data_IF_703533509820
#
_entry.id   IF_703533509820
#
_cell.length_a   1.000
_cell.length_b   1.000
_cell.length_c   1.000
_cell.angle_alpha   90.00
_cell.angle_beta   90.00
_cell.angle_gamma   90.00
#
_symmetry.space_group_name_H-M   'P 1'
#
loop_
_entity.id
_entity.type
_entity.pdbx_description
1 polymer ?
#
# COMPACT_ATOMS: atom_id res chain seq x y z
N UNK A 1 48.12 -51.77 40.98
CA UNK A 1 47.87 -50.25 40.66
C UNK A 1 47.41 -49.78 39.42
N UNK A 2 46.09 -49.27 39.37
CA UNK A 2 45.58 -48.35 38.99
C UNK A 2 46.39 -47.73 38.16
N UNK A 3 45.56 -47.11 36.60
CA UNK A 3 44.41 -46.12 36.42
C UNK A 3 43.47 -46.25 35.20
N UNK A 4 42.02 -46.96 35.64
CA UNK A 4 41.35 -46.64 34.71
C UNK A 4 40.89 -45.26 34.27
N UNK A 5 41.05 -44.55 33.22
CA UNK A 5 40.30 -43.38 32.77
C UNK A 5 39.12 -43.53 32.25
N UNK A 6 38.19 -42.93 33.17
CA UNK A 6 36.48 -43.04 32.14
C UNK A 6 36.96 -41.82 31.09
N UNK A 7 35.87 -42.35 30.11
CA UNK A 7 35.34 -41.48 29.04
C UNK A 7 34.24 -41.76 29.29
N UNK A 8 33.16 -41.77 29.55
CA UNK A 8 31.51 -41.00 29.68
C UNK A 8 31.20 -40.03 29.05
N UNK A 9 30.74 -39.96 27.76
CA UNK A 9 30.31 -38.72 27.28
C UNK A 9 29.26 -39.59 25.73
N UNK A 10 27.64 -39.59 26.15
CA UNK A 10 26.80 -39.41 25.18
C UNK A 10 26.60 -40.17 24.31
N UNK A 11 25.71 -41.52 24.48
CA UNK A 11 25.09 -41.67 23.03
C UNK A 11 23.85 -41.59 23.69
N UNK A 12 23.15 -40.51 22.80
CA UNK A 12 22.02 -39.94 22.31
C UNK A 12 21.81 -39.85 21.09
N UNK A 13 20.98 -41.00 20.52
CA UNK A 13 21.10 -41.13 18.99
C UNK A 13 19.80 -40.20 18.94
N UNK A 14 19.76 -39.26 17.70
CA UNK A 14 18.90 -38.44 17.75
C UNK A 14 17.65 -38.96 16.79
N UNK A 15 16.78 -39.22 16.71
CA UNK A 15 15.92 -39.98 15.64
C UNK A 15 15.68 -38.86 14.79
N UNK A 16 15.67 -40.08 13.75
CA UNK A 16 15.47 -39.66 12.47
C UNK A 16 14.60 -39.09 12.08
N UNK A 17 13.74 -38.38 11.32
CA UNK A 17 13.08 -38.41 10.10
C UNK A 17 11.63 -37.73 10.82
N UNK A 18 11.59 -36.80 11.72
CA UNK A 18 10.25 -35.41 11.37
C UNK A 18 10.64 -34.43 10.82
N UNK A 19 9.85 -34.88 9.56
CA UNK A 19 9.41 -33.87 8.38
C UNK A 19 9.42 -32.43 9.48
N UNK A 20 10.35 -31.22 9.31
CA UNK A 20 10.85 -30.24 9.06
C UNK A 20 9.21 -29.49 9.20
N UNK A 21 8.51 -28.73 9.88
CA UNK A 21 7.10 -28.16 9.68
C UNK A 21 6.96 -27.66 8.71
N UNK A 22 6.26 -28.16 7.66
CA UNK A 22 5.97 -27.49 5.95
C UNK A 22 5.55 -25.98 6.88
N UNK A 23 6.75 -25.12 6.02
CA UNK A 23 6.70 -23.59 6.27
C UNK A 23 5.37 -23.11 5.52
N UNK A 24 4.42 -22.55 6.39
CA UNK A 24 2.87 -21.94 6.18
C UNK A 24 3.21 -21.00 5.19
N UNK A 25 2.73 -21.25 3.37
CA UNK A 25 3.01 -20.79 2.70
C UNK A 25 2.61 -19.40 2.97
N UNK A 26 3.61 -18.49 2.10
CA UNK A 26 3.71 -16.71 2.53
C UNK A 26 2.12 -16.37 2.50
N UNK A 27 1.45 -15.92 3.97
CA UNK A 27 0.16 -15.03 3.58
C UNK A 27 -0.34 -14.23 2.84
N UNK A 28 1.20 -13.31 2.73
CA UNK A 28 1.17 -12.13 2.01
C UNK A 28 1.90 -12.34 0.77
N UNK A 29 1.84 -11.66 -0.09
CA UNK A 29 2.55 -11.51 -1.74
C UNK A 29 3.46 -10.39 -1.51
N UNK A 30 4.32 -10.09 -2.33
CA UNK A 30 5.22 -8.51 -2.60
C UNK A 30 5.22 -8.37 -3.97
N UNK A 31 4.79 -7.68 -5.17
CA UNK A 31 5.26 -7.50 -6.18
C UNK A 31 5.28 -5.70 -6.36
N UNK A 32 6.04 -5.48 -7.20
CA UNK A 32 6.93 -4.36 -7.49
C UNK A 32 6.03 -3.96 -9.24
N UNK A 33 5.41 -2.44 -8.94
CA UNK A 33 4.76 -2.18 -10.41
C UNK A 33 5.81 -0.86 -10.90
N UNK A 34 5.87 -0.76 -11.72
CA UNK A 34 6.47 0.24 -12.59
C UNK A 34 5.23 1.57 -13.30
N UNK A 35 5.30 3.01 -12.75
CA UNK A 35 4.64 3.07 -13.23
C UNK A 35 5.32 4.76 -13.55
N UNK A 36 4.52 5.75 -14.63
CA UNK A 36 5.62 6.78 -14.70
C UNK A 36 5.59 8.14 -13.20
N UNK A 37 4.99 7.52 -12.51
CA UNK A 37 5.45 8.37 -11.04
C UNK A 37 6.34 7.25 -10.16
N UNK A 38 6.85 6.27 -10.56
CA UNK A 38 7.67 5.92 -9.81
C UNK A 38 7.57 4.33 -10.15
N UNK A 39 8.37 3.71 -9.04
CA UNK A 39 8.49 2.39 -8.91
C UNK A 39 7.33 2.20 -7.73
N UNK A 40 6.06 1.36 -7.26
CA UNK A 40 5.50 1.01 -6.66
C UNK A 40 5.59 -0.17 -5.93
N UNK A 41 5.73 -0.27 -4.61
CA UNK A 41 5.43 -1.66 -3.83
C UNK A 41 3.95 -1.86 -3.39
N UNK A 42 3.50 -3.14 -4.27
CA UNK A 42 2.32 -3.67 -3.69
C UNK A 42 2.54 -4.81 -2.34
N UNK A 43 2.08 -4.87 -1.59
CA UNK A 43 1.71 -5.83 -0.49
C UNK A 43 0.19 -6.46 -0.32
N UNK A 44 -0.03 -7.48 -0.68
CA UNK A 44 -1.47 -8.15 -0.91
C UNK A 44 -1.92 -9.75 0.06
N UNK A 45 -2.97 -10.16 -0.14
CA UNK A 45 -2.17 -10.92 0.38
C UNK A 45 -3.59 -11.73 -0.21
N UNK A 46 -4.06 -13.43 -0.16
CA UNK A 46 -4.95 -14.02 -1.59
C UNK A 46 -6.09 -13.43 -2.08
N UNK A 47 -6.87 -12.22 -0.60
CA UNK A 47 -7.74 -11.84 -1.56
C UNK A 47 -8.28 -10.20 -1.51
N UNK A 48 -6.88 -9.65 -1.25
CA UNK A 48 -7.21 -8.09 -0.86
C UNK A 48 -5.80 -7.44 -1.15
N UNK A 49 -5.52 -6.31 -1.93
CA UNK A 49 -4.86 -5.42 -1.48
C UNK A 49 -4.37 -4.49 -0.09
N UNK A 50 -2.87 -4.40 0.69
CA UNK A 50 -2.74 -4.23 1.96
C UNK A 50 -2.22 -3.03 2.15
N UNK A 51 -1.39 -2.85 1.31
CA UNK A 51 -0.79 -1.68 0.96
C UNK A 51 -0.02 -1.29 -0.72
N UNK A 52 0.39 -0.22 -0.67
CA UNK A 52 0.46 0.31 -2.03
C UNK A 52 1.37 1.51 -2.18
N UNK A 53 2.88 1.56 -1.85
CA UNK A 53 3.29 2.74 -1.57
C UNK A 53 4.60 2.94 -2.62
N UNK A 54 5.25 4.31 -2.65
CA UNK A 54 6.40 4.42 -3.51
C UNK A 54 7.88 4.11 -2.98
N UNK A 55 8.03 3.23 -3.87
CA UNK A 55 9.45 2.31 -3.12
C UNK A 55 10.50 2.89 -4.19
N UNK A 56 11.68 3.83 -3.35
CA UNK A 56 12.87 4.44 -4.51
C UNK A 56 13.76 3.69 -4.43
N UNK A 57 13.88 2.98 -4.03
CA UNK A 57 14.87 1.44 -3.71
C UNK A 57 14.05 0.17 -3.80
N UNK A 58 14.93 -0.79 -4.48
CA UNK A 58 15.19 -2.13 -4.81
C UNK A 58 15.50 -2.59 -3.25
N UNK A 59 14.38 -2.68 -2.45
CA UNK A 59 14.92 -3.78 -1.12
C UNK A 59 15.53 -4.72 -1.78
N UNK A 60 17.08 -5.14 -0.52
CA UNK A 60 17.69 -6.68 -1.16
C UNK A 60 17.11 -7.98 -0.93
N UNK A 61 15.87 -7.51 -0.32
CA UNK A 61 14.99 -8.83 -0.35
C UNK A 61 14.32 -9.16 -1.75
N UNK A 62 14.85 -10.22 -2.23
CA UNK A 62 13.80 -10.80 -3.39
C UNK A 62 12.60 -10.65 -3.61
N UNK A 63 11.49 -9.72 -3.86
CA UNK A 63 10.08 -10.17 -3.66
C UNK A 63 9.60 -11.32 -3.90
N UNK A 64 8.88 -12.30 -3.26
CA UNK A 64 8.38 -13.35 -3.87
C UNK A 64 6.84 -13.01 -4.61
N UNK A 65 7.93 -12.73 -6.10
CA UNK A 65 6.78 -13.03 -7.38
C UNK A 65 6.07 -14.15 -7.47
N UNK A 66 5.73 -14.77 -7.01
CA UNK A 66 4.95 -15.88 -6.36
C UNK A 66 3.61 -15.95 -7.93
N UNK A 67 3.69 -16.96 -8.81
CA UNK A 67 2.60 -17.04 -9.63
C UNK A 67 1.39 -17.02 -8.88
N UNK A 68 1.24 -16.98 -7.55
CA UNK A 68 0.08 -17.16 -6.94
C UNK A 68 -0.61 -15.30 -6.48
N UNK A 69 -0.04 -14.53 -7.25
CA UNK A 69 -0.49 -12.77 -6.75
C UNK A 69 -1.76 -12.58 -7.17
N UNK A 70 -2.58 -13.44 -7.74
CA UNK A 70 -3.73 -12.36 -9.17
C UNK A 70 -4.21 -11.32 -8.34
N UNK A 71 -3.59 -10.73 -6.74
CA UNK A 71 -4.49 -9.36 -6.29
C UNK A 71 -3.55 -8.12 -7.08
N UNK A 72 -2.22 -8.57 -7.16
CA UNK A 72 -0.94 -7.82 -7.25
C UNK A 72 -0.86 -8.01 -9.00
N UNK A 73 -0.97 -9.33 -9.77
CA UNK A 73 -1.26 -9.08 -11.18
C UNK A 73 -2.31 -8.12 -11.78
N UNK A 74 -3.68 -8.11 -10.92
CA UNK A 74 -4.88 -7.48 -11.43
C UNK A 74 -4.45 -6.20 -11.48
N UNK A 75 -3.74 -5.86 -10.12
CA UNK A 75 -3.29 -4.54 -9.85
C UNK A 75 -2.47 -3.80 -10.96
N UNK A 76 -1.33 -4.54 -11.00
CA UNK A 76 -0.40 -4.45 -12.33
C UNK A 76 -1.28 -3.66 -13.59
N UNK A 77 -2.03 -4.13 -13.93
CA UNK A 77 -3.56 -4.49 -15.23
C UNK A 77 -3.83 -2.95 -14.76
N UNK A 78 -4.65 -2.81 -13.92
CA UNK A 78 -5.63 -1.75 -13.77
C UNK A 78 -4.22 -0.61 -13.73
N UNK A 79 -3.39 -0.32 -12.88
CA UNK A 79 -2.34 0.77 -12.87
C UNK A 79 -1.91 1.22 -14.23
N UNK A 80 -1.74 0.10 -15.15
CA UNK A 80 -1.60 0.32 -16.33
C UNK A 80 -2.44 1.13 -17.22
N UNK A 81 -3.73 0.43 -17.06
CA UNK A 81 -5.05 1.19 -17.84
C UNK A 81 -5.35 2.79 -17.48
N UNK A 82 -5.01 3.01 -15.75
CA UNK A 82 -5.23 4.05 -15.08
C UNK A 82 -4.17 5.17 -15.65
N UNK A 83 -2.70 5.12 -15.42
CA UNK A 83 -1.43 5.65 -16.37
C UNK A 83 -1.62 5.85 -17.97
N UNK A 84 -2.76 4.84 -18.29
CA UNK A 84 -2.85 5.37 -19.81
C UNK A 84 -3.91 6.27 -19.93
N UNK A 85 -4.74 6.34 -19.08
CA UNK A 85 -5.86 7.79 -18.71
C UNK A 85 -6.99 6.36 -19.47
N UNK A 86 -7.37 5.35 -19.66
CA UNK A 86 -8.08 4.31 -20.12
C UNK A 86 -9.13 3.97 -18.98
N UNK A 87 -8.68 3.88 -17.56
CA UNK A 87 -9.69 3.84 -16.61
C UNK A 87 -9.59 4.72 -15.72
N UNK A 88 -10.71 5.05 -15.03
CA UNK A 88 -10.69 5.95 -13.80
C UNK A 88 -11.40 5.22 -12.55
N UNK A 89 -11.51 4.50 -12.65
CA UNK A 89 -11.79 3.66 -11.14
C UNK A 89 -10.80 2.17 -10.76
N UNK A 90 -10.69 2.21 -9.99
CA UNK A 90 -9.83 0.55 -9.42
C UNK A 90 -11.07 -0.15 -8.73
N UNK A 91 -11.21 -1.78 -9.38
CA UNK A 91 -12.03 -2.62 -8.64
C UNK A 91 -11.42 -3.99 -8.12
N UNK A 92 -10.61 -3.30 -7.20
CA UNK A 92 -9.52 -4.14 -6.07
C UNK A 92 -9.90 -4.13 -4.97
N UNK A 93 -9.69 -5.30 -4.22
CA UNK A 93 -10.54 -5.80 -3.04
C UNK A 93 -9.65 -5.02 -2.15
N UNK A 94 -10.21 -4.09 -0.96
CA UNK A 94 -8.74 -3.67 -0.22
C UNK A 94 -9.30 -4.20 1.30
N UNK A 95 -8.24 -4.31 2.25
CA UNK A 95 -7.82 -4.45 3.77
C UNK A 95 -7.71 -3.54 4.39
N UNK A 96 -7.65 -2.46 4.73
CA UNK A 96 -7.67 -1.30 5.25
C UNK A 96 -7.30 -1.63 6.72
N UNK A 97 -5.92 -1.56 7.17
CA UNK A 97 -5.66 -1.73 8.22
C UNK A 97 -5.15 -0.31 9.32
N UNK A 98 -5.62 -0.35 9.70
CA UNK A 98 -5.53 1.41 10.93
C UNK A 98 -6.51 2.43 12.17
N UNK A 99 -6.44 2.56 12.64
CA UNK A 99 -6.99 3.47 13.90
C UNK A 99 -8.64 3.56 12.85
N UNK A 100 -9.80 2.95 13.72
CA UNK A 100 -11.01 3.52 13.50
C UNK A 100 -11.43 4.89 13.09
N UNK A 101 -10.98 5.71 13.15
CA UNK A 101 -10.50 7.31 12.59
C UNK A 101 -10.09 7.02 11.06
N UNK A 102 -8.90 6.82 10.95
CA UNK A 102 -7.93 6.41 9.63
C UNK A 102 -8.79 5.88 8.70
N UNK A 103 -9.25 4.32 8.88
CA UNK A 103 -10.00 3.86 8.12
C UNK A 103 -11.78 4.77 7.69
N UNK A 104 -12.19 5.34 8.29
CA UNK A 104 -12.97 5.80 8.20
C UNK A 104 -12.74 7.30 7.23
N UNK A 105 -11.11 7.54 7.66
CA UNK A 105 -11.03 9.08 6.35
C UNK A 105 -11.19 8.24 5.12
N UNK A 106 -10.16 6.83 4.59
CA UNK A 106 -9.97 6.51 3.74
C UNK A 106 -10.80 5.81 2.81
N UNK A 107 -11.93 5.46 3.58
CA UNK A 107 -13.53 5.51 3.37
C UNK A 107 -13.63 6.42 2.73
N UNK A 108 -13.97 7.39 3.39
CA UNK A 108 -14.49 8.64 2.49
C UNK A 108 -13.33 9.50 1.55
N UNK A 109 -12.09 9.11 1.62
CA UNK A 109 -11.53 9.47 0.16
C UNK A 109 -12.36 8.27 -1.14
N UNK A 110 -12.42 7.29 -0.64
CA UNK A 110 -12.68 6.25 -2.01
C UNK A 110 -14.40 7.05 -2.68
N UNK A 111 -15.06 7.59 -1.81
CA UNK A 111 -16.23 8.77 -2.58
C UNK A 111 -15.96 9.52 -3.00
N UNK A 112 -14.60 10.41 -3.06
CA UNK A 112 -13.94 11.20 -4.24
C UNK A 112 -14.04 11.12 -5.54
N UNK A 113 -14.63 11.34 -6.46
CA UNK A 113 -14.96 10.67 -7.85
C UNK A 113 -13.56 10.99 -8.56
N UNK A 114 -13.19 10.58 -9.65
CA UNK A 114 -11.81 10.99 -10.42
C UNK A 114 -12.43 12.16 -11.07
N UNK A 115 -11.14 13.01 -10.91
CA UNK A 115 -11.14 14.24 -11.92
C UNK A 115 -11.76 15.17 -10.94
N UNK A 116 -12.24 14.53 -9.70
CA UNK A 116 -12.61 15.56 -8.68
C UNK A 116 -11.77 15.79 -7.39
N UNK A 117 -11.83 16.87 -7.29
CA UNK A 117 -10.68 17.33 -5.28
C UNK A 117 -11.94 17.74 -4.85
N UNK A 118 -11.79 17.56 -3.40
CA UNK A 118 -11.98 18.22 -2.51
C UNK A 118 -10.84 18.93 -1.24
N UNK A 119 -12.05 19.68 -0.62
CA UNK A 119 -10.67 20.61 0.37
C UNK A 119 -10.93 19.58 1.88
N UNK A 120 -9.77 19.88 2.59
CA UNK A 120 -9.61 18.65 4.43
C UNK A 120 -11.41 19.24 4.88
N UNK A 121 -11.96 21.04 4.73
CA UNK A 121 -12.95 21.38 5.70
C UNK A 121 -14.08 20.61 4.84
N UNK A 122 -14.32 20.11 3.94
CA UNK A 122 -15.31 19.36 3.22
C UNK A 122 -15.12 18.22 4.00
N UNK A 123 -13.94 17.79 3.37
CA UNK A 123 -13.85 16.13 4.14
C UNK A 123 -14.23 16.06 5.78
N UNK A 124 -13.63 16.57 6.45
CA UNK A 124 -14.31 16.73 7.61
C UNK A 124 -15.39 16.81 8.19
N UNK A 125 -16.59 17.52 7.35
CA UNK A 125 -17.80 17.60 7.61
C UNK A 125 -18.50 16.55 7.02
N UNK A 126 -17.95 16.09 6.33
CA UNK A 126 -18.50 15.09 4.93
C UNK A 126 -18.49 13.77 6.26
N UNK A 127 -17.68 13.65 7.43
CA UNK A 127 -16.89 12.68 8.49
C UNK A 127 -18.10 13.17 9.50
N UNK A 128 -18.36 13.99 10.04
CA UNK A 128 -19.15 14.67 10.84
C UNK A 128 -17.86 15.50 11.81
N UNK A 129 -16.69 15.61 11.88
CA UNK A 129 -15.92 16.26 12.53
C UNK A 129 -15.87 17.52 12.84
N UNK A 130 -16.30 18.01 13.51
CA UNK A 130 -16.14 19.48 13.97
C UNK A 130 -14.62 20.03 14.02
N UNK A 131 -14.35 20.74 12.96
CA UNK A 131 -13.07 21.58 13.32
C UNK A 131 -11.51 20.14 12.86
N UNK A 132 -12.11 19.52 12.45
CA UNK A 132 -11.20 18.43 11.72
C UNK A 132 -10.54 18.13 10.86
N UNK A 133 -10.36 19.37 10.12
CA UNK A 133 -9.44 19.67 8.98
C UNK A 133 -7.81 19.01 8.96
N UNK A 134 -6.90 19.69 10.53
CA UNK A 134 -5.62 19.10 11.26
C UNK A 134 -6.03 17.01 11.08
N UNK A 135 -6.83 16.30 11.84
CA UNK A 135 -7.19 15.31 11.76
C UNK A 135 -7.14 14.39 10.39
N UNK A 136 -7.89 14.74 9.99
CA UNK A 136 -8.19 14.14 8.76
C UNK A 136 -7.05 14.52 7.94
N UNK A 137 -6.15 15.86 7.74
CA UNK A 137 -4.87 15.78 7.06
C UNK A 137 -3.74 14.45 7.79
N UNK A 138 -3.85 14.58 8.31
CA UNK A 138 -2.64 13.43 9.15
C UNK A 138 -3.24 12.48 8.79
N UNK A 139 -4.97 11.68 9.41
CA UNK A 139 -5.01 10.57 8.48
C UNK A 139 -4.65 10.37 7.11
N UNK A 140 -4.84 11.42 5.99
CA UNK A 140 -4.78 11.85 4.48
C UNK A 140 -3.00 11.19 4.24
N UNK A 141 -2.47 12.01 5.22
CA UNK A 141 -0.77 11.43 4.51
C UNK A 141 -0.59 9.53 4.99
N UNK A 142 -0.95 9.27 5.82
CA UNK A 142 -0.50 7.96 6.42
C UNK A 142 -1.53 6.95 5.71
N UNK A 143 -2.15 7.56 4.20
CA UNK A 143 -3.06 6.71 3.53
C UNK A 143 -1.85 5.02 3.38
N UNK A 144 -2.40 4.04 3.47
CA UNK A 144 -1.89 2.75 2.89
C UNK A 144 -1.49 1.93 1.23
N UNK A 145 -2.75 3.07 0.84
CA UNK A 145 -2.79 2.26 -0.82
C UNK A 145 -2.69 3.44 -1.66
N UNK A 146 -1.68 3.93 -2.01
CA UNK A 146 -1.41 5.70 -2.48
C UNK A 146 -2.24 5.10 -4.31
N UNK A 147 -2.78 6.24 -4.75
CA UNK A 147 -3.10 6.11 -5.93
C UNK A 147 -4.53 5.27 -5.97
N UNK A 148 -4.93 4.40 -5.06
CA UNK A 148 -6.01 3.33 -5.46
C UNK A 148 -6.96 4.01 -4.11
N UNK A 149 -6.70 4.19 -3.24
CA UNK A 149 -7.55 5.47 -2.49
C UNK A 149 -7.01 6.82 -2.56
N UNK A 150 -7.75 7.79 -2.95
CA UNK A 150 -7.35 8.55 -3.65
C UNK A 150 -6.51 9.71 -2.77
N UNK A 151 -5.94 9.74 -1.91
CA UNK A 151 -5.24 10.81 -1.00
C UNK A 151 -5.26 12.34 -1.80
N UNK A 152 -4.52 12.13 -3.25
CA UNK A 152 -4.37 13.30 -3.59
C UNK A 152 -5.46 13.97 -3.90
N UNK A 153 -6.63 13.82 -4.02
CA UNK A 153 -7.40 14.40 -4.12
C UNK A 153 -7.88 15.51 -3.23
N UNK A 154 -7.54 15.58 -2.03
CA UNK A 154 -7.71 16.40 -1.04
C UNK A 154 -6.70 17.54 -1.39
N UNK A 155 -7.16 18.72 -1.49
CA UNK A 155 -6.25 19.79 -1.42
C UNK A 155 -6.45 20.88 -0.62
N UNK A 156 -6.14 22.27 -0.38
CA UNK A 156 -5.99 23.12 0.37
C UNK A 156 -7.10 23.86 -0.43
N UNK A 157 -8.01 24.47 1.04
CA UNK A 157 -9.41 25.48 0.50
C UNK A 157 -9.15 26.53 -0.69
N UNK A 158 -8.07 27.19 -1.05
CA UNK A 158 -7.61 27.80 -2.07
C UNK A 158 -7.06 27.63 -3.22
N UNK A 159 -7.58 25.84 -2.98
CA UNK A 159 -7.35 25.10 -4.43
C UNK A 159 -5.10 24.77 -4.55
N UNK A 160 -4.98 25.38 -3.73
CA UNK A 160 -3.09 25.20 -3.19
C UNK A 160 -2.72 23.68 -3.52
N UNK A 161 -2.07 22.79 -3.78
CA UNK A 161 -1.44 22.07 -3.53
C UNK A 161 -0.40 21.54 -2.54
N UNK A 162 -0.94 21.32 -1.51
CA UNK A 162 0.23 21.18 -0.26
C UNK A 162 0.49 19.90 -0.09
N UNK A 163 1.59 19.39 0.46
CA UNK A 163 1.71 17.99 1.18
C UNK A 163 1.19 16.88 0.49
N UNK A 164 1.98 15.92 -0.10
CA UNK A 164 1.82 14.50 -0.65
C UNK A 164 2.81 13.64 -0.21
N UNK A 165 2.21 12.22 0.45
CA UNK A 165 3.76 11.38 1.22
C UNK A 165 4.92 10.40 0.17
N UNK A 166 4.22 10.76 -1.24
CA UNK A 166 5.12 10.58 -2.48
C UNK A 166 5.47 11.99 -2.86
N UNK A 167 5.62 12.99 -1.64
CA UNK A 167 5.99 14.07 -2.93
C UNK A 167 5.29 14.71 -3.69
N UNK A 168 5.12 16.20 -4.17
CA UNK A 168 4.10 16.81 -4.71
C UNK A 168 4.32 16.88 -5.83
N UNK A 169 5.30 16.22 -6.37
CA UNK A 169 4.83 15.80 -8.15
C UNK A 169 4.33 15.10 -8.77
N UNK A 170 3.88 14.09 -7.43
CA UNK A 170 2.85 12.60 -8.05
C UNK A 170 1.90 13.48 -7.73
N UNK A 171 1.04 14.23 -6.89
CA UNK A 171 -0.05 14.43 -6.59
C UNK A 171 0.05 15.40 -8.02
N UNK A 172 0.52 16.35 -8.23
CA UNK A 172 0.50 17.37 -9.32
C UNK A 172 0.17 16.31 -10.85
N UNK A 173 0.80 15.38 -11.02
CA UNK A 173 0.87 14.55 -12.37
C UNK A 173 -0.98 13.44 -12.12
N UNK A 174 -0.52 12.97 -11.05
CA UNK A 174 -2.04 12.04 -10.91
C UNK A 174 -3.65 13.17 -10.79
N UNK A 175 -3.06 14.41 -10.68
CA UNK A 175 -4.25 15.78 -10.62
C UNK A 175 -4.31 15.77 -12.06
N UNK A 176 -2.92 15.83 -12.92
CA UNK A 176 -2.86 16.73 -14.26
C UNK A 176 -3.94 15.54 -15.10
N UNK A 177 -3.28 13.99 -14.84
CA UNK A 177 -3.74 12.76 -15.78
C UNK A 177 -5.67 12.70 -15.19
N UNK A 178 -5.57 12.93 -14.44
CA UNK A 178 -7.37 12.90 -13.69
C UNK A 178 -8.29 14.13 -14.34
N UNK A 179 -7.52 15.35 -14.96
CA UNK A 179 -8.20 16.45 -15.33
C UNK A 179 -8.21 16.66 -16.60
N UNK A 180 -7.67 16.14 -17.37
CA UNK A 180 -7.17 15.76 -18.37
C UNK A 180 -6.35 16.99 -19.22
N UNK A 181 -5.91 17.46 -18.19
CA UNK A 181 -4.63 18.48 -18.45
C UNK A 181 -3.22 18.28 -18.05
N UNK A 182 -2.60 17.57 -19.00
CA UNK A 182 -0.97 17.52 -18.71
C UNK A 182 -0.83 18.59 -18.45
N UNK A 183 -0.47 19.01 -17.31
CA UNK A 183 0.29 20.23 -16.79
C UNK A 183 0.16 21.20 -15.49
N UNK A 184 -0.95 20.66 -15.30
CA UNK A 184 -1.72 21.67 -14.51
C UNK A 184 -0.85 21.63 -13.00
N UNK A 185 -0.40 22.48 -12.35
CA UNK A 185 0.61 22.79 -11.29
C UNK A 185 1.88 22.64 -11.96
#
# INVERSE_FOLDING_TARGET
MSVRMQSSLFDIEAPSGAPLPERAAPTTFESLHHTPIGLMRALTDRDSLLSLEFCPELGSGTPIIGPADPVGRNLGVQLGEYFAGTRQGFEIPLRLMGTPFQVRVWKALLAIPFGKTVCYSELAERLGVKNGQRAVGMANRVNPVAVVVPCHRVVQADGQLCGYAGGLWRKQHLLGLESGQRGLF
#
